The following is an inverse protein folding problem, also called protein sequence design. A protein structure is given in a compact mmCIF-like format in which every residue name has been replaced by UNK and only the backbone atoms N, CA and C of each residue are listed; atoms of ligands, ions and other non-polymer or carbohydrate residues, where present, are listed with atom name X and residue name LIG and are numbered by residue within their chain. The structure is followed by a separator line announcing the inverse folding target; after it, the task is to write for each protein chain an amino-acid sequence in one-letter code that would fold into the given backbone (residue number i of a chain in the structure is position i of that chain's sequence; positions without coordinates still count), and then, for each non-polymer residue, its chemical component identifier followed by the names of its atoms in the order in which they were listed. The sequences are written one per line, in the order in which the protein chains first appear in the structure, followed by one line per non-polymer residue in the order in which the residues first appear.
data_IF_098327319390
#
_entry.id   IF_098327319390
#
_cell.length_a   1.000
_cell.length_b   1.000
_cell.length_c   1.000
_cell.angle_alpha   90.00
_cell.angle_beta   90.00
_cell.angle_gamma   90.00
#
_symmetry.space_group_name_H-M   'P 1'
#
loop_
_entity.id
_entity.type
_entity.pdbx_description
1 polymer ?
#
# COMPACT_ATOMS: atom_id res chain seq x y z
N UNK A 1 4.28 29.59 -23.05
CA UNK A 1 4.17 29.41 -21.42
C UNK A 1 3.14 28.79 -21.07
N UNK A 2 2.02 29.60 -21.66
CA UNK A 2 0.73 28.44 -20.89
C UNK A 2 1.02 26.76 -20.85
N UNK A 3 1.62 26.33 -21.91
CA UNK A 3 2.15 25.08 -21.93
C UNK A 3 3.01 24.59 -20.56
N UNK A 4 4.37 25.41 -20.23
CA UNK A 4 5.17 25.07 -19.47
C UNK A 4 4.22 25.18 -18.16
N UNK A 5 3.75 25.86 -18.49
CA UNK A 5 3.05 26.28 -16.45
C UNK A 5 2.60 24.87 -16.19
N UNK A 6 1.34 24.49 -17.22
CA UNK A 6 0.64 23.18 -17.29
C UNK A 6 1.88 22.15 -16.72
N UNK A 7 2.72 21.80 -17.64
CA UNK A 7 3.77 20.87 -17.64
C UNK A 7 4.59 20.96 -16.03
N UNK A 8 4.45 21.89 -15.43
CA UNK A 8 5.26 21.87 -14.29
C UNK A 8 4.16 21.80 -12.84
N UNK A 9 3.11 22.09 -13.22
CA UNK A 9 1.76 21.62 -12.34
C UNK A 9 1.74 20.52 -12.09
N UNK A 10 1.72 19.40 -13.72
CA UNK A 10 1.40 18.09 -13.60
C UNK A 10 2.76 17.94 -12.92
N UNK A 11 3.68 18.04 -12.61
CA UNK A 11 5.06 17.14 -12.55
C UNK A 11 4.88 17.25 -10.89
N UNK A 12 4.54 18.60 -10.38
CA UNK A 12 4.02 18.39 -9.14
C UNK A 12 3.09 17.79 -8.49
N UNK A 13 2.32 16.88 -9.25
CA UNK A 13 0.97 16.22 -8.88
C UNK A 13 1.58 14.78 -8.03
N UNK A 14 2.75 14.65 -9.29
CA UNK A 14 3.38 13.03 -9.59
C UNK A 14 4.22 12.80 -7.87
N UNK A 15 4.82 13.95 -7.35
CA UNK A 15 5.30 13.62 -6.47
C UNK A 15 4.69 12.88 -5.25
N UNK A 16 3.24 13.05 -4.93
CA UNK A 16 2.93 12.90 -3.97
C UNK A 16 1.96 11.57 -3.97
N UNK A 17 2.44 10.64 -4.88
CA UNK A 17 2.34 9.07 -4.51
C UNK A 17 2.74 8.43 -3.22
N UNK A 18 1.87 8.94 -2.76
CA UNK A 18 2.36 7.88 -0.98
C UNK A 18 2.23 6.21 -1.70
N UNK A 19 3.65 5.62 -0.67
CA UNK A 19 3.52 4.09 -1.20
C UNK A 19 2.39 3.30 -0.31
N UNK A 20 1.50 2.85 -0.39
CA UNK A 20 0.97 1.40 0.43
C UNK A 20 1.39 0.58 0.41
N UNK A 21 0.79 -0.28 1.22
CA UNK A 21 0.81 -1.60 0.92
C UNK A 21 0.21 -2.28 0.18
N UNK A 22 0.81 -3.35 -0.86
CA UNK A 22 -0.11 -3.57 -1.89
C UNK A 22 -0.69 -5.14 -1.54
N UNK A 23 -2.03 -4.23 -1.06
CA UNK A 23 -3.05 -5.55 -0.72
C UNK A 23 -3.64 -6.53 -2.08
N UNK A 24 -3.36 -8.15 -1.69
CA UNK A 24 -4.26 -9.03 -2.72
C UNK A 24 -5.52 -9.94 -1.85
N UNK A 25 -6.02 -10.64 -2.75
CA UNK A 25 -6.91 -11.44 -1.76
C UNK A 25 -6.74 -12.79 -1.09
N UNK A 26 -7.15 -13.22 -0.46
CA UNK A 26 -6.75 -13.98 0.21
C UNK A 26 -7.14 -15.61 -1.50
N UNK A 27 -8.28 -15.54 -1.59
CA UNK A 27 -8.37 -16.54 -2.86
C UNK A 27 -7.55 -16.49 -4.17
N UNK A 28 -6.81 -15.30 -4.52
CA UNK A 28 -5.52 -15.06 -5.37
C UNK A 28 -4.26 -15.84 -4.48
N UNK A 29 -4.40 -15.45 -3.79
CA UNK A 29 -2.91 -16.07 -2.70
C UNK A 29 -3.13 -17.66 -2.73
N UNK A 30 -4.20 -18.10 -2.61
CA UNK A 30 -4.09 -19.67 -2.33
C UNK A 30 -4.44 -20.37 -3.30
N UNK A 31 -4.64 -19.62 -4.83
CA UNK A 31 -4.42 -19.93 -6.04
C UNK A 31 -2.75 -20.10 -6.49
N UNK A 32 -1.49 -19.42 -5.62
CA UNK A 32 -0.59 -19.45 -6.79
C UNK A 32 -0.16 -20.83 -5.97
N UNK A 33 1.11 -21.60 -7.12
CA UNK A 33 1.76 -22.87 -6.73
C UNK A 33 3.28 -22.60 -5.74
N UNK A 34 3.68 -21.20 -5.44
CA UNK A 34 4.41 -20.68 -4.93
C UNK A 34 4.20 -20.00 -3.49
N UNK A 35 3.48 -20.14 -3.10
CA UNK A 35 2.97 -19.70 -1.23
C UNK A 35 4.67 -20.05 -0.61
N UNK A 36 5.46 -20.60 -0.73
CA UNK A 36 6.47 -20.92 0.09
C UNK A 36 7.85 -20.17 -0.22
N UNK A 37 7.68 -18.99 -1.74
CA UNK A 37 8.65 -18.10 -1.55
C UNK A 37 8.65 -17.31 -0.69
N UNK A 38 7.79 -16.72 -0.17
CA UNK A 38 7.84 -15.53 0.94
C UNK A 38 6.43 -15.70 1.63
N UNK A 39 6.41 -14.81 2.66
CA UNK A 39 5.38 -15.18 3.83
C UNK A 39 4.08 -14.57 3.77
N UNK A 40 3.18 -15.33 3.88
CA UNK A 40 1.71 -14.72 3.57
C UNK A 40 1.20 -13.69 4.85
N UNK A 41 1.27 -12.39 4.76
CA UNK A 41 0.45 -11.31 5.50
C UNK A 41 -0.95 -11.68 5.64
N UNK A 42 -1.95 -11.82 6.52
CA UNK A 42 -2.96 -11.85 6.60
C UNK A 42 -3.55 -10.70 7.28
N UNK A 43 -4.55 -10.04 6.76
CA UNK A 43 -5.33 -8.97 7.69
C UNK A 43 -6.33 -9.09 8.14
N UNK A 44 -6.65 -9.65 9.34
CA UNK A 44 -7.89 -9.64 9.55
C UNK A 44 -8.67 -8.71 10.64
N UNK A 45 -9.55 -7.86 10.20
CA UNK A 45 -10.78 -6.58 10.56
C UNK A 45 -11.72 -7.09 10.42
N UNK A 46 -12.68 -6.28 11.04
CA UNK A 46 -14.14 -5.76 10.74
C UNK A 46 -14.20 -4.17 10.55
N UNK A 47 -15.58 -4.04 9.79
CA UNK A 47 -15.66 -2.60 9.22
C UNK A 47 -15.84 -1.44 10.38
N UNK A 48 -15.86 -2.18 11.74
CA UNK A 48 -16.31 -1.09 12.97
C UNK A 48 -15.07 -1.52 14.18
N UNK A 49 -13.78 -2.19 13.14
CA UNK A 49 -12.62 -1.82 14.17
C UNK A 49 -12.08 -0.61 14.54
N UNK A 50 -12.46 -0.07 15.62
CA UNK A 50 -11.25 1.50 15.73
C UNK A 50 -9.90 0.89 15.59
N UNK A 51 -9.23 -0.19 16.46
CA UNK A 51 -7.82 -0.53 16.35
C UNK A 51 -7.77 -0.58 15.22
N UNK A 52 -8.36 -1.63 14.02
CA UNK A 52 -7.39 -1.28 12.36
C UNK A 52 -7.66 -0.30 12.39
N UNK A 53 -8.51 0.88 12.26
CA UNK A 53 -8.58 1.62 11.62
C UNK A 53 -7.10 2.48 12.36
N UNK A 54 -6.77 2.16 13.40
CA UNK A 54 -5.56 3.49 14.27
C UNK A 54 -4.52 2.49 13.42
N UNK A 55 -4.36 1.43 13.32
CA UNK A 55 -3.04 0.62 12.54
C UNK A 55 -3.03 0.85 11.16
N UNK A 56 -4.19 1.38 10.56
CA UNK A 56 -3.84 1.67 8.97
C UNK A 56 -3.42 3.08 9.20
N UNK A 57 -3.58 4.14 9.65
CA UNK A 57 -3.46 5.36 10.23
C UNK A 57 -2.31 5.41 10.47
N UNK A 58 -1.60 4.76 11.71
CA UNK A 58 -0.07 4.92 12.34
C UNK A 58 0.78 4.24 12.06
N UNK A 59 0.54 3.25 11.28
CA UNK A 59 1.61 1.99 11.19
C UNK A 59 1.47 1.43 9.81
N UNK A 60 0.49 1.40 9.00
CA UNK A 60 0.35 0.82 7.79
C UNK A 60 0.55 2.07 6.36
N UNK A 61 0.50 2.94 7.06
CA UNK A 61 0.70 4.55 6.35
C UNK A 61 2.38 4.83 6.60
N UNK A 62 3.17 4.22 7.79
CA UNK A 62 4.36 4.39 7.57
C UNK A 62 5.34 4.15 6.14
N UNK A 63 6.05 4.87 5.87
CA UNK A 63 6.93 4.79 4.92
C UNK A 63 7.76 3.26 4.76
N UNK A 64 8.73 3.88 6.31
CA UNK A 64 9.72 2.66 6.20
C UNK A 64 8.74 0.74 6.66
N UNK A 65 7.66 0.82 6.97
CA UNK A 65 6.74 -0.16 7.48
C UNK A 65 6.10 -0.59 6.41
N UNK A 66 5.79 0.32 5.43
CA UNK A 66 5.20 -0.04 3.90
C UNK A 66 5.97 -1.12 3.13
N UNK A 67 7.46 -0.07 2.65
CA UNK A 67 8.54 -0.48 2.45
C UNK A 67 9.51 -2.46 2.75
N UNK A 68 8.82 -2.01 3.98
CA UNK A 68 9.11 -3.63 4.51
C UNK A 68 8.50 -4.74 3.98
N UNK A 69 7.04 -4.18 4.31
CA UNK A 69 5.89 -5.12 3.64
C UNK A 69 6.14 -6.00 2.31
N UNK A 70 6.06 -4.93 1.87
CA UNK A 70 6.11 -4.77 0.27
C UNK A 70 7.24 -5.44 -0.30
N UNK A 71 8.87 -5.44 0.18
CA UNK A 71 10.13 -6.35 0.12
C UNK A 71 9.91 -7.81 0.01
N UNK A 72 9.20 -8.30 1.75
CA UNK A 72 9.41 -9.64 1.98
C UNK A 72 8.04 -10.45 1.58
#
# INVERSE_FOLDING_TARGET
MKHVIVFVTLLLIFSNLDAQIKWTSFAHVAAQEKVDEKKVMVKIYSEECVWCKRMEEKTFSEPAVVNYINTH
#
